data_IF_740334168176
#
_entry.id   IF_740334168176
#
_cell.length_a   1.000
_cell.length_b   1.000
_cell.length_c   1.000
_cell.angle_alpha   90.00
_cell.angle_beta   90.00
_cell.angle_gamma   90.00
#
_symmetry.space_group_name_H-M   'P 1'
#
loop_
_entity.id
_entity.type
_entity.pdbx_description
1 polymer ?
#
# COMPACT_ATOMS: atom_id res chain seq x y z
N UNK A 1 20.96 -1.86 -14.69
CA UNK A 1 20.97 -1.42 -13.34
C UNK A 1 19.50 -1.16 -12.71
N UNK A 2 18.51 -1.56 -13.36
CA UNK A 2 17.01 -1.07 -12.97
C UNK A 2 15.99 -2.15 -12.77
N UNK A 3 16.18 -3.28 -12.42
CA UNK A 3 15.31 -4.37 -13.12
C UNK A 3 14.42 -4.53 -11.77
N UNK A 4 14.92 -4.69 -10.90
CA UNK A 4 14.34 -5.22 -9.33
C UNK A 4 13.41 -3.77 -8.46
N UNK A 5 13.72 -2.65 -9.11
CA UNK A 5 12.88 -1.22 -8.87
C UNK A 5 11.18 -1.55 -9.25
N UNK A 6 11.58 -1.79 -10.56
CA UNK A 6 9.96 -1.97 -11.67
C UNK A 6 9.03 -2.81 -11.39
N UNK A 7 9.32 -4.35 -10.77
CA UNK A 7 8.33 -5.25 -10.52
C UNK A 7 7.92 -4.18 -9.43
N UNK A 8 8.80 -3.89 -8.21
CA UNK A 8 8.01 -3.51 -7.16
C UNK A 8 7.28 -2.14 -7.20
N UNK A 9 7.33 -1.15 -7.85
CA UNK A 9 6.73 -0.25 -8.30
C UNK A 9 5.44 0.00 -8.91
N UNK A 10 5.67 -1.07 -9.85
CA UNK A 10 4.50 -2.05 -10.24
C UNK A 10 3.27 -2.50 -9.32
N UNK A 11 3.92 -3.23 -8.59
CA UNK A 11 3.24 -3.78 -7.03
C UNK A 11 2.63 -2.91 -6.36
N UNK A 12 3.32 -1.76 -5.93
CA UNK A 12 2.77 -0.65 -5.33
C UNK A 12 1.75 -0.08 -5.81
N UNK A 13 2.02 0.51 -7.25
CA UNK A 13 1.11 0.91 -8.01
C UNK A 13 -0.63 0.39 -7.77
N UNK A 14 -0.10 -0.87 -8.54
CA UNK A 14 -1.61 -2.30 -8.03
C UNK A 14 -2.25 -2.07 -6.98
N UNK A 15 -1.09 -2.06 -5.96
CA UNK A 15 -2.13 -1.82 -4.26
C UNK A 15 -2.91 -0.59 -4.06
N UNK A 16 -2.05 0.51 -4.56
CA UNK A 16 -2.61 1.98 -4.31
C UNK A 16 -3.93 2.19 -4.96
N UNK A 17 -4.12 1.28 -6.30
CA UNK A 17 -4.99 1.37 -7.20
C UNK A 17 -6.03 0.56 -6.92
N UNK A 18 -5.72 -0.84 -6.10
CA UNK A 18 -6.72 -1.60 -5.13
C UNK A 18 -7.54 -0.84 -4.13
N UNK A 19 -6.43 -0.05 -3.61
CA UNK A 19 -6.93 1.05 -2.08
C UNK A 19 -7.99 1.65 -2.60
N UNK A 20 -7.56 2.73 -3.90
CA UNK A 20 -8.16 3.70 -4.18
C UNK A 20 -9.73 3.30 -4.83
N UNK A 21 -10.02 1.89 -5.55
CA UNK A 21 -10.89 1.13 -6.09
C UNK A 21 -12.29 1.11 -4.81
N UNK A 22 -11.16 0.46 -3.37
CA UNK A 22 -12.14 -0.22 -2.50
C UNK A 22 -12.22 1.14 -1.58
N UNK A 23 -11.78 2.22 -1.57
CA UNK A 23 -12.19 3.59 -1.01
C UNK A 23 -13.54 4.28 -1.67
N UNK A 24 -13.11 4.36 -3.14
CA UNK A 24 -14.64 4.42 -3.76
C UNK A 24 -15.80 3.47 -4.39
N UNK A 25 -15.22 2.56 -4.12
CA UNK A 25 -16.57 0.94 -4.61
C UNK A 25 -16.78 -0.21 -3.17
N UNK A 26 -15.75 -0.13 -2.50
CA UNK A 26 -15.61 -1.06 -1.69
C UNK A 26 -17.60 -0.92 -0.69
N UNK A 27 -17.73 -2.00 -0.25
CA UNK A 27 -18.66 -2.32 0.85
C UNK A 27 -18.22 -1.73 2.07
N UNK A 28 -19.16 -0.91 3.16
CA UNK A 28 -19.64 -1.16 4.36
C UNK A 28 -19.54 0.63 4.28
N UNK A 29 -18.77 1.35 5.64
CA UNK A 29 -19.50 2.79 5.57
C UNK A 29 -17.76 3.62 5.15
N UNK A 30 -18.25 4.59 4.21
CA UNK A 30 -17.10 5.36 3.83
C UNK A 30 -16.58 6.29 4.39
N UNK A 31 -16.63 6.28 5.61
CA UNK A 31 -15.73 7.16 6.47
C UNK A 31 -14.19 6.30 6.96
N UNK A 32 -14.61 5.28 8.00
CA UNK A 32 -13.36 4.07 8.20
C UNK A 32 -12.94 3.52 7.37
N UNK A 33 -13.47 3.09 5.63
CA UNK A 33 -12.63 3.00 4.80
C UNK A 33 -11.90 3.93 4.01
N UNK A 34 -12.28 5.33 3.88
CA UNK A 34 -11.30 6.50 3.59
C UNK A 34 -9.87 6.73 4.27
N UNK A 35 -10.50 6.44 6.04
CA UNK A 35 -9.50 6.58 7.30
C UNK A 35 -7.97 5.92 6.92
N UNK A 36 -8.98 4.18 6.94
CA UNK A 36 -7.59 3.27 6.84
C UNK A 36 -6.85 3.04 5.30
N UNK A 37 -7.58 4.04 4.38
CA UNK A 37 -7.13 3.63 2.95
C UNK A 37 -6.37 4.90 2.74
N UNK A 38 -6.35 6.07 3.36
CA UNK A 38 -4.99 7.00 3.53
C UNK A 38 -4.22 6.88 4.22
N UNK A 39 -4.52 6.55 5.17
CA UNK A 39 -3.38 5.60 6.33
C UNK A 39 -2.06 4.79 5.37
N UNK A 40 -2.80 3.85 4.68
CA UNK A 40 -2.23 2.77 4.00
C UNK A 40 -1.44 3.75 2.66
N UNK A 41 -2.14 4.51 2.05
CA UNK A 41 -1.31 5.30 1.05
C UNK A 41 -0.47 6.27 1.94
N UNK A 42 -0.52 7.04 2.70
CA UNK A 42 0.32 7.86 2.97
C UNK A 42 1.51 7.13 3.72
N UNK A 43 1.28 5.70 4.14
CA UNK A 43 2.88 4.98 4.78
C UNK A 43 3.16 4.64 3.00
N UNK A 44 2.64 4.06 2.45
CA UNK A 44 3.22 3.38 0.89
C UNK A 44 4.52 4.71 0.78
N UNK A 45 3.72 6.51 0.73
CA UNK A 45 4.04 7.36 0.11
C UNK A 45 5.48 7.65 0.86
N UNK A 46 5.58 7.49 2.42
CA UNK A 46 6.62 7.46 3.21
C UNK A 46 7.60 6.55 3.07
N UNK A 47 7.51 5.46 2.39
CA UNK A 47 8.32 4.63 2.05
C UNK A 47 8.89 5.14 0.78
N UNK A 48 7.86 5.53 -0.37
CA UNK A 48 8.97 6.10 -1.66
C UNK A 48 9.76 6.92 -1.23
N UNK A 49 9.56 8.03 -0.93
CA UNK A 49 10.05 9.28 -0.47
C UNK A 49 11.45 8.91 0.23
N UNK A 50 11.36 7.95 1.09
CA UNK A 50 12.91 7.59 1.71
C UNK A 50 13.20 6.61 0.80
N UNK A 51 13.08 5.94 0.22
CA UNK A 51 13.48 4.85 -1.14
C UNK A 51 14.28 6.36 -2.00
N UNK A 52 13.40 7.47 -2.74
CA UNK A 52 13.97 8.26 -3.91
C UNK A 52 15.09 9.28 -2.87
N UNK A 53 14.87 9.53 -1.59
CA UNK A 53 16.03 10.23 -0.76
C UNK A 53 17.04 9.94 -0.17
N UNK A 54 17.42 8.46 0.18
CA UNK A 54 18.09 7.81 0.87
C UNK A 54 19.26 6.90 -0.48
N UNK A 55 18.18 6.63 -1.61
CA UNK A 55 19.05 5.65 -2.41
C UNK A 55 18.56 4.13 -2.16
N UNK A 56 17.53 3.38 -3.10
CA UNK A 56 18.02 1.75 -2.62
C UNK A 56 18.41 1.20 -2.60
N UNK A 57 19.96 1.57 -2.39
CA UNK A 57 21.27 0.38 -1.95
C UNK A 57 21.66 0.98 -0.82
N UNK A 58 21.44 1.57 0.01
CA UNK A 58 21.33 2.50 1.24
C UNK A 58 20.75 1.25 2.60
N UNK A 59 20.85 0.97 3.45
CA UNK A 59 20.73 0.18 4.38
C UNK A 59 19.01 0.76 5.04
N UNK A 60 19.04 2.02 5.02
CA UNK A 60 17.50 3.17 5.26
C UNK A 60 16.75 2.24 3.84
N UNK A 61 17.13 2.43 2.39
CA UNK A 61 16.46 2.15 1.52
C UNK A 61 16.04 0.90 0.95
N UNK A 62 16.84 -0.02 1.90
CA UNK A 62 16.02 -1.08 2.07
C UNK A 62 15.27 -1.65 2.73
N UNK A 63 15.27 -0.81 4.07
CA UNK A 63 14.03 -1.13 5.15
C UNK A 63 13.15 -0.91 4.53
N UNK A 64 13.23 0.48 3.73
CA UNK A 64 12.47 1.25 3.19
C UNK A 64 11.72 0.89 2.17
N UNK A 65 11.82 -0.40 1.51
CA UNK A 65 11.67 -1.22 -0.26
C UNK A 65 10.75 -2.35 0.86
N UNK A 66 11.26 -2.97 1.98
CA UNK A 66 10.68 -3.84 2.97
C UNK A 66 9.53 -3.17 3.08
N UNK A 67 9.49 -2.25 4.08
CA UNK A 67 7.94 -1.53 4.34
C UNK A 67 7.33 -1.39 3.24
N UNK A 68 7.42 -1.23 1.90
CA UNK A 68 6.67 -0.99 0.86
C UNK A 68 6.11 -2.49 -0.01
N UNK A 69 6.82 -3.08 0.75
CA UNK A 69 5.97 -4.50 0.50
C UNK A 69 5.13 -5.00 1.60
N UNK A 70 5.49 -4.39 2.67
CA UNK A 70 4.40 -5.41 3.94
C UNK A 70 3.30 -4.15 3.76
N UNK A 71 3.47 -3.05 3.43
CA UNK A 71 2.72 -2.35 3.04
C UNK A 71 1.37 -2.17 1.75
N UNK A 72 2.15 -2.65 0.98
CA UNK A 72 1.57 -3.21 -0.52
C UNK A 72 0.57 -5.11 0.08
N UNK A 73 0.76 -5.44 0.96
CA UNK A 73 0.52 -7.07 0.97
C UNK A 73 -1.04 -6.28 2.08
N UNK A 74 -0.86 -5.78 3.47
CA UNK A 74 -1.57 -5.08 3.61
C UNK A 74 -2.75 -4.44 2.99
N UNK A 75 -2.47 -3.06 2.55
CA UNK A 75 -3.30 -2.95 0.85
C UNK A 75 -4.06 -3.66 0.69
N UNK A 76 -3.65 -4.72 -0.26
CA UNK A 76 -4.25 -5.72 -1.20
C UNK A 76 -5.44 -6.50 0.04
N UNK A 77 -5.00 -7.02 1.05
CA UNK A 77 -5.91 -7.87 1.97
C UNK A 77 -7.03 -6.49 2.84
N UNK A 78 -6.75 -5.40 3.72
CA UNK A 78 -7.13 -4.86 3.58
C UNK A 78 -9.23 -4.91 3.25
N UNK A 79 -9.17 -4.48 1.97
CA UNK A 79 -10.84 -4.77 1.60
C UNK A 79 -11.40 -6.23 1.95
N UNK A 80 -10.35 -7.15 2.01
CA UNK A 80 -11.06 -9.02 1.98
C UNK A 80 -11.68 -8.70 3.77
N UNK A 81 -10.44 -8.28 4.66
CA UNK A 81 -10.64 -8.19 6.04
C UNK A 81 -12.03 -7.90 6.49
N UNK A 82 -11.60 -6.30 5.71
CA UNK A 82 -12.96 -5.51 5.96
C UNK A 82 -14.59 -5.51 5.53
N UNK A 83 -14.27 -6.93 4.64
CA UNK A 83 -15.68 -7.54 4.10
C UNK A 83 -15.83 -8.75 5.40
N UNK A 84 -15.22 -9.54 5.83
CA UNK A 84 -15.30 -10.12 6.35
C UNK A 84 -15.97 -9.71 8.04
N UNK A 85 -14.85 -8.42 8.38
CA UNK A 85 -15.40 -7.72 9.80
C UNK A 85 -17.08 -7.41 10.02
N UNK A 86 -17.31 -6.82 8.64
CA UNK A 86 -18.81 -6.43 8.46
C UNK A 86 -19.68 -7.89 7.95
N UNK A 87 -19.75 -9.29 8.29
CA UNK A 87 -20.24 -10.37 7.80
C UNK A 87 -20.65 -10.30 6.27
N UNK A 88 -20.24 -9.53 5.27
CA UNK A 88 -21.04 -9.74 4.01
C UNK A 88 -20.11 -10.71 3.64
N UNK A 89 -20.38 -11.68 2.92
CA UNK A 89 -20.05 -13.15 2.10
C UNK A 89 -20.06 -12.67 0.64
#
# INVERSE_FOLDING_TARGET
>A
MGEGILPLSLVSAGAAGVLVLWILKGPGYLIPRAVAGAVLLVALAICWIVIFQSGWQTPTGQDALGGSVVVSIIAYFAPVVHRRMLGIR
#
